data_IF_744238610349
#
_entry.id   IF_744238610349
#
_cell.length_a   1.000
_cell.length_b   1.000
_cell.length_c   1.000
_cell.angle_alpha   90.00
_cell.angle_beta   90.00
_cell.angle_gamma   90.00
#
_symmetry.space_group_name_H-M   'P 1'
#
loop_
_entity.id
_entity.type
_entity.pdbx_description
1 polymer ?
#
# COMPACT_ATOMS: atom_id res chain seq x y z
N UNK A 1 -4.00 15.89 -2.50
CA UNK A 1 -4.68 14.66 -1.93
C UNK A 1 -6.50 14.90 -1.82
N UNK A 2 -6.95 14.24 -1.98
CA UNK A 2 -8.82 13.71 -1.99
C UNK A 2 -9.13 14.05 -0.56
N UNK A 3 -8.51 13.44 0.59
CA UNK A 3 -9.03 13.64 1.88
C UNK A 3 -8.10 14.46 2.75
N UNK A 4 -8.72 15.24 3.89
CA UNK A 4 -7.38 15.94 4.51
C UNK A 4 -6.70 14.78 5.48
N UNK A 5 -5.63 15.44 6.27
CA UNK A 5 -4.78 14.21 6.54
C UNK A 5 -4.96 13.15 7.89
N UNK A 6 -5.77 14.11 8.42
CA UNK A 6 -6.86 13.56 9.90
C UNK A 6 -7.80 12.21 9.03
N UNK A 7 -8.31 12.08 7.73
CA UNK A 7 -9.13 11.14 7.05
C UNK A 7 -7.78 9.71 7.18
N UNK A 8 -6.58 9.71 7.23
CA UNK A 8 -5.69 8.74 6.08
C UNK A 8 -4.95 8.10 8.23
N UNK A 9 -5.02 9.06 9.04
CA UNK A 9 -4.57 8.96 10.05
C UNK A 9 -5.33 8.37 10.96
N UNK A 10 -7.28 8.50 10.83
CA UNK A 10 -7.77 7.46 11.59
C UNK A 10 -7.88 6.47 10.83
N UNK A 11 -7.76 5.94 9.58
CA UNK A 11 -7.53 4.94 8.42
C UNK A 11 -6.57 4.10 8.57
N UNK A 12 -5.07 4.70 8.76
CA UNK A 12 -4.12 4.17 9.99
C UNK A 12 -4.32 3.56 10.98
N UNK A 13 -4.55 4.16 12.22
CA UNK A 13 -5.14 3.66 13.44
C UNK A 13 -6.16 2.53 13.01
N UNK A 14 -7.16 2.30 12.79
CA UNK A 14 -7.99 1.14 12.22
C UNK A 14 -7.26 0.18 11.96
N UNK A 15 -6.45 0.30 10.89
CA UNK A 15 -5.20 -0.44 9.89
C UNK A 15 -4.49 -1.17 11.34
N UNK A 16 -3.81 -0.37 11.83
CA UNK A 16 -3.24 -0.99 13.19
C UNK A 16 -3.66 -1.73 13.89
N UNK A 17 -4.55 -1.30 14.60
CA UNK A 17 -5.39 -2.12 15.34
C UNK A 17 -5.90 -3.71 15.02
N UNK A 18 -6.38 -3.53 13.60
CA UNK A 18 -6.70 -5.16 12.83
C UNK A 18 -5.13 -6.06 12.80
N UNK A 19 -4.22 -5.12 12.57
CA UNK A 19 -2.48 -5.74 12.68
C UNK A 19 -2.77 -6.45 13.78
N UNK A 20 -2.92 -5.72 14.94
CA UNK A 20 -2.51 -6.14 16.25
C UNK A 20 -3.47 -7.32 16.64
N UNK A 21 -4.88 -7.15 16.37
CA UNK A 21 -5.69 -8.47 16.44
C UNK A 21 -4.82 -9.99 15.72
N UNK A 22 -4.40 -9.76 14.71
CA UNK A 22 -3.85 -10.58 13.77
C UNK A 22 -2.39 -11.35 14.13
N UNK A 23 -1.73 -10.46 15.12
CA UNK A 23 -0.10 -10.59 15.56
C UNK A 23 0.99 -9.80 14.65
N UNK A 24 -0.09 -9.13 13.67
CA UNK A 24 0.63 -8.44 12.66
C UNK A 24 1.58 -7.35 12.92
N UNK A 25 3.07 -7.44 13.10
CA UNK A 25 3.56 -6.19 13.18
C UNK A 25 4.19 -5.19 12.08
N UNK A 26 4.82 -5.87 11.04
CA UNK A 26 4.86 -5.07 9.63
C UNK A 26 4.11 -5.93 8.92
N UNK A 27 2.63 -4.62 7.94
CA UNK A 27 1.92 -4.93 6.89
C UNK A 27 2.55 -4.80 5.67
N UNK A 28 2.93 -5.26 4.51
CA UNK A 28 3.56 -5.38 3.51
C UNK A 28 1.93 -5.18 2.60
N UNK A 29 1.67 -3.78 2.08
CA UNK A 29 0.09 -4.20 1.09
C UNK A 29 0.04 -3.41 -0.08
N UNK A 30 0.29 -4.67 -1.17
CA UNK A 30 0.36 -3.82 -2.96
C UNK A 30 -0.77 -3.71 -3.47
N UNK A 31 -2.39 -4.06 -2.98
CA UNK A 31 -3.09 -4.01 -3.69
C UNK A 31 -3.38 -2.34 -3.85
N UNK A 32 -3.49 -1.53 -4.89
CA UNK A 32 -3.41 -0.22 -5.38
C UNK A 32 -4.59 0.74 -4.14
N UNK A 33 -5.63 -0.09 -4.35
CA UNK A 33 -7.17 0.85 -3.47
C UNK A 33 -6.61 0.63 -2.46
N UNK A 34 -5.82 0.03 -1.69
CA UNK A 34 -5.31 -0.26 -0.65
C UNK A 34 -4.05 0.35 -0.08
N UNK A 35 -3.28 0.80 -1.20
CA UNK A 35 -2.36 2.00 -1.11
C UNK A 35 -2.36 3.15 -0.97
N UNK A 36 -3.89 3.51 -2.04
CA UNK A 36 -4.43 5.07 -1.72
C UNK A 36 -4.83 5.04 -0.67
N UNK A 37 -5.74 3.88 -0.10
CA UNK A 37 -6.44 4.01 1.71
C UNK A 37 -5.23 4.48 2.35
N UNK A 38 -4.04 3.77 2.24
CA UNK A 38 -3.18 4.13 3.42
C UNK A 38 -2.41 5.43 3.66
N UNK A 39 -2.00 5.87 2.00
CA UNK A 39 -0.92 6.71 1.93
C UNK A 39 -1.73 8.09 1.23
N UNK A 40 -2.76 8.15 0.29
CA UNK A 40 -3.50 9.30 -0.05
C UNK A 40 -2.71 8.88 -2.03
N UNK A 41 -1.11 8.05 -1.85
CA UNK A 41 -1.55 7.72 -3.53
C UNK A 41 -1.98 6.73 -4.35
N UNK A 42 -2.42 8.16 -5.25
CA UNK A 42 -3.07 7.58 -6.14
C UNK A 42 -2.35 6.49 -7.89
N UNK A 43 -1.72 5.15 -7.15
CA UNK A 43 -1.00 4.71 -7.58
C UNK A 43 -1.17 3.79 -9.09
N UNK A 44 -0.90 4.89 -10.48
CA UNK A 44 -1.13 4.36 -11.68
C UNK A 44 -0.31 2.78 -12.33
N UNK A 45 1.14 2.61 -11.43
CA UNK A 45 2.05 2.20 -12.41
C UNK A 45 1.83 0.72 -11.26
N UNK A 46 0.31 0.16 -10.94
CA UNK A 46 0.45 -1.06 -10.41
C UNK A 46 0.99 -2.62 -10.80
N UNK A 47 1.64 -2.19 -12.41
CA UNK A 47 2.42 -3.37 -13.01
C UNK A 47 3.41 -3.73 -12.96
N UNK A 48 4.43 -2.38 -11.78
CA UNK A 48 5.71 -2.74 -11.28
C UNK A 48 5.49 -2.69 -9.46
N UNK A 49 6.40 -3.74 -9.30
CA UNK A 49 5.83 -3.98 -7.56
C UNK A 49 6.13 -2.14 -6.69
N UNK A 50 5.02 -2.22 -5.86
CA UNK A 50 4.83 -1.39 -4.74
C UNK A 50 4.32 -2.00 -3.93
N UNK A 51 3.99 -1.06 -3.26
CA UNK A 51 3.40 -1.23 -1.38
C UNK A 51 3.65 -0.02 -0.70
N UNK A 52 2.69 -0.50 0.33
CA UNK A 52 2.57 0.11 1.34
C UNK A 52 3.04 -0.17 2.66
N UNK A 53 4.16 0.44 3.26
CA UNK A 53 4.46 -0.73 4.57
C UNK A 53 3.69 0.22 5.82
N UNK A 54 3.16 -0.32 6.42
CA UNK A 54 2.42 -0.33 7.90
C UNK A 54 3.06 -0.88 8.77
N UNK A 55 3.92 -0.15 9.39
CA UNK A 55 4.41 -0.75 11.20
C UNK A 55 3.70 0.20 12.48
N UNK A 56 3.50 -1.38 12.74
CA UNK A 56 2.62 -0.94 14.40
C UNK A 56 2.84 0.44 15.30
N UNK A 57 4.13 0.60 15.02
CA UNK A 57 5.02 1.64 16.37
C UNK A 57 4.84 3.03 15.14
N UNK A 58 5.25 2.93 13.88
CA UNK A 58 5.07 4.05 13.39
C UNK A 58 4.25 4.82 12.72
N UNK A 59 3.92 6.05 13.06
CA UNK A 59 3.08 7.17 12.70
C UNK A 59 2.69 7.25 11.46
N UNK A 60 3.60 6.92 10.37
CA UNK A 60 3.24 7.26 9.19
C UNK A 60 3.91 5.86 8.58
N UNK A 61 3.11 5.36 7.19
CA UNK A 61 3.79 4.45 6.42
C UNK A 61 4.36 4.43 5.43
N UNK A 62 5.31 3.73 5.07
CA UNK A 62 6.55 4.47 4.29
C UNK A 62 6.03 3.61 2.97
N UNK A 63 5.85 4.34 1.51
CA UNK A 63 5.57 4.16 0.61
C UNK A 63 6.37 3.39 -0.67
N UNK A 64 6.91 2.70 -1.02
CA UNK A 64 7.83 2.07 -1.69
C UNK A 64 7.39 1.37 -3.22
N UNK A 65 8.03 2.14 -3.64
CA UNK A 65 8.02 2.78 -5.54
C UNK A 65 9.26 3.39 -5.81
N UNK A 66 8.81 2.43 -7.25
CA UNK A 66 9.97 3.01 -8.32
C UNK A 66 10.43 4.69 -8.91
N UNK A 67 11.76 4.76 -9.23
CA UNK A 67 11.79 6.00 -9.65
C UNK A 67 10.83 7.17 -9.98
N UNK A 68 10.50 6.68 -11.54
CA UNK A 68 9.72 6.76 -12.46
C UNK A 68 8.55 7.55 -12.06
N UNK A 69 8.13 6.69 -10.70
CA UNK A 69 6.64 7.20 -10.59
C UNK A 69 6.63 8.32 -9.00
N UNK A 70 7.89 8.19 -8.51
CA UNK A 70 8.10 9.12 -7.37
C UNK A 70 7.72 10.53 -7.41
N UNK A 71 7.74 11.13 -8.20
CA UNK A 71 7.04 12.45 -8.97
C UNK A 71 5.64 12.29 -8.06
N UNK A 72 4.94 11.77 -8.14
CA UNK A 72 3.43 11.69 -8.60
C UNK A 72 3.14 11.15 -6.68
N UNK A 73 3.97 10.32 -6.12
CA UNK A 73 3.70 10.32 -4.54
C UNK A 73 4.33 11.73 -4.08
N UNK A 74 5.15 12.37 -3.98
CA UNK A 74 5.85 13.53 -3.45
C UNK A 74 4.45 14.61 -3.45
N UNK A 75 3.80 14.45 -4.99
CA UNK A 75 2.92 15.18 -4.97
C UNK A 75 1.13 14.91 -4.56
N UNK A 76 1.03 13.80 -4.67
CA UNK A 76 -0.31 13.43 -4.12
C UNK A 76 -0.57 12.66 -2.60
N UNK A 77 0.24 12.11 -2.41
CA UNK A 77 0.49 11.38 -1.03
C UNK A 77 0.46 12.48 0.35
N UNK A 78 0.21 11.89 1.59
CA UNK A 78 -0.10 12.54 2.84
C UNK A 78 1.09 12.75 3.34
N UNK A 79 2.51 11.31 3.28
CA UNK A 79 3.27 11.10 4.09
C UNK A 79 4.54 11.97 3.70
N UNK A 80 5.44 11.89 4.63
CA UNK A 80 6.39 12.84 4.63
C UNK A 80 7.89 12.20 3.33
N UNK A 81 7.90 13.30 2.77
CA UNK A 81 8.98 13.03 1.34
C UNK A 81 10.40 11.58 2.10
N UNK A 82 10.40 11.69 3.28
CA UNK A 82 11.84 10.66 3.94
C UNK A 82 10.99 9.43 3.93
N UNK A 83 9.90 9.26 3.95
CA UNK A 83 9.10 7.88 4.12
C UNK A 83 8.63 7.36 2.87
N UNK A 84 9.06 7.98 1.48
CA UNK A 84 8.96 8.07 0.06
C UNK A 84 9.84 6.66 0.25
N UNK A 85 10.03 5.66 -0.48
CA UNK A 85 11.35 4.67 -0.82
C UNK A 85 11.21 4.63 -2.29
N UNK A 86 12.42 5.26 -2.67
CA UNK A 86 12.21 4.89 -4.31
C UNK A 86 13.45 4.36 -4.38
N UNK A 87 12.95 3.25 -5.07
CA UNK A 87 14.13 1.90 -5.76
C UNK A 87 14.06 2.62 -7.09
N UNK A 88 15.60 2.26 -7.63
CA UNK A 88 16.24 2.21 -9.28
C UNK A 88 15.72 1.32 -9.85
N UNK A 89 15.52 1.91 -11.40
CA UNK A 89 15.12 1.47 -12.75
C UNK A 89 16.14 0.05 -12.62
N UNK A 90 17.31 0.02 -12.35
CA UNK A 90 17.91 -1.32 -12.22
C UNK A 90 17.26 -2.37 -12.10
N UNK A 91 16.48 -2.76 -11.03
CA UNK A 91 15.71 -3.79 -10.39
C UNK A 91 14.77 -3.97 -11.31
N UNK A 92 14.34 -3.25 -12.77
CA UNK A 92 13.40 -3.34 -13.39
C UNK A 92 13.72 -4.16 -14.59
N UNK A 93 12.66 -5.29 -14.85
CA UNK A 93 13.31 -6.05 -16.20
C UNK A 93 14.79 -7.06 -15.94
N UNK A 94 15.20 -7.06 -15.24
CA UNK A 94 16.74 -7.18 -15.08
C UNK A 94 16.79 -8.07 -14.02
N UNK A 95 16.72 -9.90 -15.14
CA UNK A 95 16.77 -10.84 -13.91
C UNK A 95 18.30 -10.92 -13.85
N UNK A 96 18.98 -11.61 -12.40
CA UNK A 96 18.14 -12.08 -11.53
C UNK A 96 17.04 -10.86 -10.52
N UNK A 97 17.56 -9.57 -10.80
CA UNK A 97 17.25 -8.77 -10.12
C UNK A 97 15.80 -8.04 -10.24
N UNK A 98 15.38 -8.05 -9.00
CA UNK A 98 14.05 -7.50 -8.85
C UNK A 98 13.64 -6.82 -7.80
N UNK A 99 12.74 -5.39 -7.44
CA UNK A 99 12.63 -4.76 -6.99
C UNK A 99 12.16 -4.74 -4.90
N UNK A 100 11.82 -6.79 -5.29
CA UNK A 100 11.50 -7.12 -3.65
C UNK A 100 13.38 -7.14 -3.51
N UNK A 101 14.33 -7.40 -4.06
CA UNK A 101 16.15 -7.35 -3.45
C UNK A 101 15.93 -6.26 -2.29
N UNK A 102 14.98 -4.84 -3.08
CA UNK A 102 15.87 -3.77 -2.00
C UNK A 102 14.95 -3.68 -1.27
N UNK A 103 13.66 -4.02 -1.24
CA UNK A 103 12.86 -3.82 -0.38
C UNK A 103 13.17 -4.67 0.85
N UNK A 104 14.01 -6.10 0.47
CA UNK A 104 14.51 -7.19 1.81
C UNK A 104 15.73 -6.50 2.24
N UNK A 105 16.26 -5.87 1.38
CA UNK A 105 17.58 -4.81 2.40
C UNK A 105 16.96 -3.82 3.58
N UNK A 106 16.15 -2.99 2.64
CA UNK A 106 15.12 -2.37 3.72
C UNK A 106 14.35 -2.71 4.84
N UNK A 107 14.06 -3.54 5.01
CA UNK A 107 13.35 -4.18 6.23
C UNK A 107 14.93 -4.52 6.97
N UNK A 108 15.82 -5.17 6.45
CA UNK A 108 16.84 -5.95 6.97
C UNK A 108 17.65 -4.67 8.23
N UNK A 109 17.88 -3.27 7.36
CA UNK A 109 18.26 -1.96 7.48
C UNK A 109 17.22 -1.82 8.49
N UNK A 110 16.40 -1.67 8.55
CA UNK A 110 15.53 -1.29 9.60
C UNK A 110 15.07 -2.36 11.06
N UNK A 111 15.52 -3.36 10.78
CA UNK A 111 15.95 -4.84 11.89
C UNK A 111 14.28 -4.45 12.05
N UNK A 112 13.81 -5.23 10.73
CA UNK A 112 12.50 -5.60 10.32
C UNK A 112 12.42 -7.20 9.99
N UNK A 113 13.53 -8.13 9.93
CA UNK A 113 13.85 -8.84 9.52
C UNK A 113 13.75 -10.22 10.29
N UNK A 114 12.77 -10.24 11.33
CA UNK A 114 12.48 -10.88 12.84
C UNK A 114 11.20 -10.88 13.23
N UNK A 115 10.15 -10.11 12.97
CA UNK A 115 9.12 -9.41 12.82
C UNK A 115 7.87 -10.67 12.15
N UNK A 116 6.77 -10.18 12.52
CA UNK A 116 5.33 -11.27 11.94
C UNK A 116 5.19 -9.95 11.06
N UNK A 117 5.02 -10.59 9.50
CA UNK A 117 5.16 -9.51 8.70
C UNK A 117 3.97 -10.34 7.78
N UNK A 118 2.65 -9.44 7.85
CA UNK A 118 1.61 -9.55 6.87
C UNK A 118 1.54 -8.97 5.07
N UNK A 119 1.19 -9.98 4.59
CA UNK A 119 1.45 -10.18 3.06
C UNK A 119 0.27 -10.44 2.80
N UNK A 120 -0.48 -9.56 1.83
CA UNK A 120 -1.92 -9.82 0.93
C UNK A 120 -1.65 -10.90 -0.06
N UNK A 121 -1.84 -12.15 0.57
CA UNK A 121 -1.20 -13.67 -0.60
C UNK A 121 -2.16 -13.72 -1.85
N UNK A 122 -3.54 -12.89 -1.26
CA UNK A 122 -5.06 -12.99 -2.03
C UNK A 122 -4.91 -11.83 -3.29
N UNK A 123 -3.81 -11.11 -3.24
CA UNK A 123 -3.56 -9.44 -4.00
C UNK A 123 -3.05 -10.27 -5.75
N UNK A 124 -3.68 -9.40 -6.49
CA UNK A 124 -3.19 -9.87 -8.07
C UNK A 124 -2.15 -9.06 -8.16
N UNK A 125 -1.49 -7.94 -7.17
CA UNK A 125 0.02 -7.50 -7.50
C UNK A 125 0.96 -8.10 -6.40
N UNK A 126 0.49 -9.60 -5.65
CA UNK A 126 1.48 -9.96 -5.02
C UNK A 126 1.88 -11.19 -5.14
N UNK A 127 2.90 -11.39 -6.23
CA UNK A 127 3.38 -12.67 -7.06
C UNK A 127 3.71 -13.88 -6.44
N UNK A 128 3.19 -15.14 -6.62
CA UNK A 128 4.33 -16.01 -6.14
C UNK A 128 6.18 -15.77 -6.09
N UNK A 129 6.16 -14.98 -7.05
CA UNK A 129 7.69 -14.65 -6.89
C UNK A 129 8.38 -14.11 -6.08
N UNK A 130 7.26 -12.69 -5.72
CA UNK A 130 7.40 -11.93 -4.57
C UNK A 130 7.58 -12.14 -3.07
N UNK A 131 6.48 -13.23 -2.91
CA UNK A 131 6.68 -14.34 -1.72
C UNK A 131 7.98 -15.13 -1.98
N UNK A 132 8.22 -15.51 -2.67
CA UNK A 132 9.02 -16.87 -2.59
C UNK A 132 10.41 -15.27 -2.41
N UNK A 133 10.61 -14.43 -2.97
CA UNK A 133 11.43 -13.18 -2.27
C UNK A 133 12.21 -12.93 -0.82
N UNK A 134 10.50 -12.62 -0.57
CA UNK A 134 10.74 -12.32 1.12
C UNK A 134 10.77 -13.57 1.93
N UNK A 135 10.15 -14.68 1.55
CA UNK A 135 10.63 -15.80 2.24
C UNK A 135 12.04 -16.45 2.03
N UNK A 136 12.41 -16.03 1.01
CA UNK A 136 14.24 -16.64 0.89
C UNK A 136 15.01 -15.62 1.98
N UNK A 137 14.64 -14.13 1.52
CA UNK A 137 15.83 -13.07 2.29
C UNK A 137 15.07 -12.86 3.63
N UNK A 138 14.04 -13.44 4.02
CA UNK A 138 13.75 -13.15 5.30
C UNK A 138 13.21 -14.35 6.28
N UNK A 139 14.72 -14.85 6.16
CA UNK A 139 14.76 -16.43 6.83
C UNK A 139 14.37 -16.32 8.68
N UNK A 140 14.12 -15.57 9.55
CA UNK A 140 13.73 -15.16 10.63
C UNK A 140 12.49 -14.54 10.79
N UNK A 141 11.79 -13.74 9.88
CA UNK A 141 10.58 -13.38 9.79
C UNK A 141 9.72 -14.22 9.71
N UNK A 142 8.07 -14.58 10.33
CA UNK A 142 7.17 -15.13 9.93
C UNK A 142 6.07 -13.76 9.12
N UNK A 143 6.02 -14.71 7.41
CA UNK A 143 5.31 -14.29 6.70
C UNK A 143 3.82 -14.99 7.25
N UNK A 144 2.80 -13.80 7.26
CA UNK A 144 1.10 -14.47 7.94
C UNK A 144 0.63 -13.83 6.76
N UNK A 145 -0.44 -14.80 6.15
CA UNK A 145 -1.76 -14.08 4.96
C UNK A 145 -2.44 -12.58 5.96
N UNK A 146 -2.21 -11.68 5.44
CA UNK A 146 -3.01 -10.97 6.11
C UNK A 146 -4.85 -10.98 5.91
N UNK A 147 -5.22 -12.01 5.02
CA UNK A 147 -6.39 -12.06 4.55
C UNK A 147 -7.26 -10.67 4.39
N UNK A 148 -7.43 -10.15 3.26
CA UNK A 148 -7.23 -8.93 2.81
C UNK A 148 -8.12 -7.76 4.02
N UNK A 149 -6.58 -7.77 5.23
CA UNK A 149 -7.23 -6.69 5.81
C UNK A 149 -7.26 -5.39 5.91
N UNK A 150 -6.59 -4.73 4.96
CA UNK A 150 -7.23 -3.75 4.33
C UNK A 150 -8.71 -3.36 3.63
N UNK A 151 -8.74 -4.69 2.89
CA UNK A 151 -9.77 -4.32 2.23
C UNK A 151 -11.06 -4.67 2.80
N UNK A 152 -11.13 -5.27 3.92
CA UNK A 152 -12.27 -5.40 5.19
C UNK A 152 -12.57 -4.17 5.95
N UNK A 153 -11.37 -3.60 6.13
CA UNK A 153 -11.78 -2.49 7.21
C UNK A 153 -11.99 -0.92 6.09
N UNK A 154 -11.96 -1.02 4.53
CA UNK A 154 -12.87 -0.24 3.33
C UNK A 154 -13.80 -0.91 3.15
N UNK A 155 -13.90 -1.32 3.62
CA UNK A 155 -16.15 -1.90 3.22
C UNK A 155 -16.93 -0.74 4.06
N UNK A 156 -16.39 -0.19 5.43
CA UNK A 156 -17.02 0.25 6.35
C UNK A 156 -16.82 2.03 5.60
N UNK A 157 -16.95 2.57 4.99
CA UNK A 157 -17.16 4.12 4.79
C UNK A 157 -17.24 4.75 5.57
N UNK A 158 -16.37 6.12 5.68
CA UNK A 158 -16.43 7.48 6.63
C UNK A 158 -17.36 8.00 5.14
N UNK A 159 -18.00 9.21 6.63
CA UNK A 159 -19.06 10.00 5.94
C UNK A 159 -18.59 10.65 4.99
N UNK A 160 -17.16 11.44 4.81
CA UNK A 160 -16.26 11.77 3.96
C UNK A 160 -16.45 10.83 2.44
N UNK A 161 -15.77 9.62 2.39
CA UNK A 161 -16.07 8.82 1.01
C UNK A 161 -17.57 8.47 0.80
N UNK A 162 -18.34 8.62 1.37
CA UNK A 162 -19.97 8.36 1.10
C UNK A 162 -20.00 10.04 0.46
N UNK A 163 -19.38 10.58 0.71
CA UNK A 163 -20.06 12.05 -0.01
C UNK A 163 -19.44 12.23 -1.25
N UNK A 164 -18.01 11.70 -1.57
CA UNK A 164 -17.72 11.46 -2.49
C UNK A 164 -18.07 10.55 -3.67
N UNK A 165 -18.46 9.38 -3.00
CA UNK A 165 -19.31 8.45 -4.06
C UNK A 165 -20.43 9.27 -4.34
N UNK A 166 -21.38 9.99 -3.49
CA UNK A 166 -22.51 10.77 -4.18
C UNK A 166 -22.55 11.52 -4.97
N UNK A 167 -21.12 12.32 -4.99
CA UNK A 167 -21.28 13.22 -6.13
C UNK A 167 -20.37 12.28 -7.68
N UNK A 168 -19.96 11.41 -6.97
CA UNK A 168 -19.46 10.59 -8.44
C UNK A 168 -20.40 10.11 -9.06
N UNK A 169 -21.65 9.31 -8.35
CA UNK A 169 -22.74 9.01 -9.13
C UNK A 169 -23.79 9.82 -9.63
N UNK A 170 -23.30 11.54 -9.24
CA UNK A 170 -24.22 12.64 -9.68
C UNK A 170 -23.90 13.10 -11.19
N UNK A 171 -22.46 12.81 -11.37
CA UNK A 171 -21.70 13.26 -12.61
C UNK A 171 -21.70 11.57 -13.40
N UNK A 172 -22.07 10.64 -13.28
CA UNK A 172 -22.23 9.47 -13.68
C UNK A 172 -23.69 9.65 -14.60
N UNK A 173 -24.92 9.79 -13.68
CA UNK A 173 -25.79 10.22 -13.88
C UNK A 173 -26.53 11.10 -15.03
N UNK A 174 -25.28 12.51 -14.72
CA UNK A 174 -25.67 13.32 -15.96
C UNK A 174 -24.88 13.18 -17.60
N UNK A 175 -24.08 12.58 -17.08
CA UNK A 175 -23.35 11.94 -18.08
C UNK A 175 -24.15 10.73 -18.95
N UNK A 176 -25.05 10.11 -18.30
CA UNK A 176 -25.98 9.05 -18.73
C UNK A 176 -27.64 9.39 -19.32
N UNK A 177 -27.68 10.98 -18.62
CA UNK A 177 -28.86 11.98 -19.42
C UNK A 177 -28.37 12.17 -20.37
N UNK A 178 -27.00 12.84 -20.82
CA UNK A 178 -26.89 13.49 -22.51
C UNK A 178 -26.59 12.51 -23.21
N UNK A 179 -26.45 11.49 -22.84
CA UNK A 179 -25.72 9.80 -23.62
C UNK A 179 -27.28 9.93 -24.35
N UNK A 180 -28.43 9.77 -23.49
CA UNK A 180 -29.50 9.28 -24.28
C UNK A 180 -30.61 10.69 -24.53
N UNK A 181 -30.39 11.62 -24.08
CA UNK A 181 -31.19 12.97 -24.90
C UNK A 181 -30.68 13.07 -26.59
#
# INVERSE_FOLDING_TARGET
>A
MVFEKTEYIERLKKTKISMQEKGIDLLISQDTANINYLTGYDAWSFYYAQCALVHVDYDEPLLFIRDQDSGGAYIKSYIKEKNIIVYDEKYIHTWPSHPYDFLIELIKKNKWDNLNIGVEMDSHYFTAYCYKKLQNGLPNAKLIDSERLVNWIRVIKSDNEINLMKNAALISQEGMKTAFN
#
